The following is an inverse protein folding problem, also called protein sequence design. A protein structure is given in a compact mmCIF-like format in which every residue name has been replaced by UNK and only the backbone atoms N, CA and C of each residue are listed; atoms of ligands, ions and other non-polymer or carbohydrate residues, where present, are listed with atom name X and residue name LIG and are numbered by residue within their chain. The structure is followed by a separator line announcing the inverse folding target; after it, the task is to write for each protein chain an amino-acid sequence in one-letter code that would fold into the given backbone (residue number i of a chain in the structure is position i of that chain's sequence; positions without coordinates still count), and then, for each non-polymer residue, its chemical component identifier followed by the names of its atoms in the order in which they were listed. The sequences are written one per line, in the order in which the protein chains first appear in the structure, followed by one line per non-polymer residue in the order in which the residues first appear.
data_IF_365215395838
#
_entry.id   IF_365215395838
#
_cell.length_a   1.000
_cell.length_b   1.000
_cell.length_c   1.000
_cell.angle_alpha   90.00
_cell.angle_beta   90.00
_cell.angle_gamma   90.00
#
_symmetry.space_group_name_H-M   'P 1'
#
loop_
_entity.id
_entity.type
_entity.pdbx_description
1 polymer ?
#
# COMPACT_ATOMS: atom_id res chain seq x y z
N UNK A 1 18.58 -7.88 24.30
CA UNK A 1 17.04 -8.13 24.10
C UNK A 1 16.17 -7.24 23.32
N UNK A 2 16.16 -6.10 24.33
CA UNK A 2 15.05 -4.81 23.08
C UNK A 2 15.93 -4.85 22.13
N UNK A 3 16.72 -4.73 21.68
CA UNK A 3 17.30 -4.68 20.50
C UNK A 3 16.68 -5.70 19.26
N UNK A 4 17.11 -6.94 19.70
CA UNK A 4 16.88 -7.94 18.42
C UNK A 4 15.26 -7.93 18.24
N UNK A 5 14.46 -7.60 19.43
CA UNK A 5 12.38 -7.45 19.08
C UNK A 5 12.36 -6.53 18.37
N UNK A 6 12.96 -5.50 18.08
CA UNK A 6 13.19 -4.24 17.42
C UNK A 6 13.51 -4.20 15.65
N UNK A 7 14.81 -5.18 15.95
CA UNK A 7 15.29 -5.53 15.09
C UNK A 7 14.65 -6.53 14.21
N UNK A 8 13.27 -7.28 14.82
CA UNK A 8 12.75 -8.48 13.94
C UNK A 8 11.15 -7.90 13.57
N UNK A 9 11.12 -6.68 14.08
CA UNK A 9 9.46 -6.24 13.98
C UNK A 9 10.37 -5.08 12.66
N UNK A 10 11.55 -4.65 12.44
CA UNK A 10 11.61 -3.77 11.48
C UNK A 10 11.64 -4.62 10.15
N UNK A 11 12.43 -6.50 10.57
CA UNK A 11 12.39 -6.99 9.07
C UNK A 11 11.21 -7.74 8.68
N UNK A 12 10.55 -7.95 9.61
CA UNK A 12 9.00 -8.60 9.47
C UNK A 12 8.29 -7.51 8.68
N UNK A 13 8.58 -6.26 8.88
CA UNK A 13 7.78 -5.11 8.13
C UNK A 13 8.21 -4.82 6.57
N UNK A 14 9.81 -4.82 7.31
CA UNK A 14 10.61 -4.97 5.61
C UNK A 14 9.94 -6.13 4.43
N UNK A 15 9.99 -6.92 4.85
CA UNK A 15 9.48 -8.22 4.11
C UNK A 15 8.04 -8.04 3.60
N UNK A 16 6.96 -7.09 4.27
CA UNK A 16 5.76 -6.88 3.68
C UNK A 16 5.80 -6.07 2.36
N UNK A 17 7.10 -4.97 2.19
CA UNK A 17 7.27 -4.12 0.88
C UNK A 17 7.97 -4.91 -0.56
N UNK A 18 8.11 -6.21 0.25
CA UNK A 18 9.12 -6.94 -1.11
C UNK A 18 7.73 -8.08 -1.79
N UNK A 19 7.60 -7.53 -2.71
CA UNK A 19 6.47 -8.15 -4.14
C UNK A 19 7.36 -9.64 -4.12
N UNK A 20 6.63 -10.64 -4.09
CA UNK A 20 7.17 -11.96 -3.81
C UNK A 20 6.40 -13.02 -4.90
N UNK A 21 6.36 -13.88 -4.86
CA UNK A 21 5.75 -15.49 -6.51
C UNK A 21 4.10 -15.37 -5.48
N UNK A 22 4.23 -15.10 -4.07
CA UNK A 22 2.92 -15.34 -3.19
C UNK A 22 1.72 -14.36 -3.27
N UNK A 23 2.00 -13.08 -3.68
CA UNK A 23 1.16 -12.08 -3.84
C UNK A 23 0.96 -11.85 -5.61
N UNK A 24 1.41 -12.98 -6.70
CA UNK A 24 1.04 -13.29 -7.77
C UNK A 24 -0.53 -13.96 -7.94
N UNK A 25 -0.84 -12.93 -8.86
CA UNK A 25 -2.53 -13.47 -9.45
C UNK A 25 -2.31 -14.23 -10.42
N UNK A 26 -1.21 -14.24 -11.36
CA UNK A 26 -1.22 -15.07 -12.47
C UNK A 26 -1.84 -13.94 -13.93
N UNK A 27 -2.61 -12.58 -13.33
CA UNK A 27 -2.68 -11.59 -14.12
C UNK A 27 -1.48 -10.43 -14.63
N UNK A 28 -0.90 -10.71 -15.86
CA UNK A 28 0.08 -9.98 -15.98
C UNK A 28 0.47 -8.41 -15.23
N UNK A 29 -0.80 -7.97 -15.94
CA UNK A 29 -0.88 -6.29 -15.41
C UNK A 29 -1.06 -6.00 -14.45
N UNK A 30 -2.06 -7.06 -13.52
CA UNK A 30 -2.21 -6.66 -12.22
C UNK A 30 -0.92 -6.98 -11.26
N UNK A 31 -0.47 -8.03 -11.21
CA UNK A 31 0.78 -8.09 -10.64
C UNK A 31 2.06 -7.25 -11.02
N UNK A 32 1.98 -6.68 -11.98
CA UNK A 32 3.36 -5.60 -12.43
C UNK A 32 2.79 -4.24 -11.43
N UNK A 33 1.15 -3.78 -11.54
CA UNK A 33 0.76 -2.92 -11.34
C UNK A 33 1.39 -2.78 -9.61
N UNK A 34 0.51 -4.10 -8.77
CA UNK A 34 1.11 -4.28 -7.37
C UNK A 34 2.59 -4.35 -6.96
N UNK A 35 3.20 -4.94 -7.91
CA UNK A 35 4.71 -4.60 -7.87
C UNK A 35 5.02 -3.00 -7.40
N UNK A 36 4.08 -2.75 -8.35
CA UNK A 36 4.77 -0.66 -8.16
C UNK A 36 4.42 -0.08 -6.73
N UNK A 37 2.90 -0.79 -6.83
CA UNK A 37 2.53 -0.11 -5.49
C UNK A 37 3.43 -0.48 -4.30
N UNK A 38 3.80 -1.80 -4.32
CA UNK A 38 5.25 -2.26 -3.10
C UNK A 38 6.14 -0.99 -3.45
N UNK A 39 6.52 -0.52 -4.56
CA UNK A 39 7.67 -0.23 -4.38
C UNK A 39 7.85 1.07 -4.03
N UNK A 40 6.24 2.14 -4.52
CA UNK A 40 6.15 2.90 -3.71
C UNK A 40 6.13 3.57 -2.14
N UNK A 41 5.53 2.05 -1.42
CA UNK A 41 5.45 2.01 -0.50
C UNK A 41 6.58 2.27 0.43
N UNK A 42 7.82 1.40 -0.36
CA UNK A 42 8.89 0.54 0.52
C UNK A 42 9.53 2.23 0.12
N UNK A 43 9.78 3.03 -0.85
CA UNK A 43 10.14 4.28 -1.18
C UNK A 43 9.99 5.11 0.07
N UNK A 44 8.69 5.35 0.41
CA UNK A 44 8.51 5.86 1.70
C UNK A 44 8.95 5.57 2.79
N UNK A 45 8.92 4.59 2.88
CA UNK A 45 9.52 3.52 4.41
C UNK A 45 11.08 4.14 4.48
N UNK A 46 11.65 3.79 3.15
CA UNK A 46 13.02 4.32 3.75
C UNK A 46 13.36 5.92 3.50
N UNK A 47 12.26 6.10 3.03
CA UNK A 47 12.54 8.07 2.80
C UNK A 47 12.37 8.29 4.69
N UNK A 48 11.02 7.71 5.14
CA UNK A 48 10.40 8.30 6.98
C UNK A 48 11.79 7.93 7.65
N UNK A 49 12.65 7.07 7.53
CA UNK A 49 14.22 6.38 8.06
C UNK A 49 15.50 7.15 7.42
N UNK A 50 15.27 7.90 6.60
CA UNK A 50 16.42 8.36 6.00
C UNK A 50 16.71 9.79 7.18
N UNK A 51 17.66 9.57 7.71
CA UNK A 51 18.18 10.77 8.57
C UNK A 51 18.92 11.93 8.62
N UNK A 52 19.09 11.59 7.18
CA UNK A 52 20.54 12.67 6.54
C UNK A 52 20.02 13.80 5.72
N UNK A 53 17.95 13.61 5.25
CA UNK A 53 17.74 14.49 4.05
C UNK A 53 16.82 15.33 5.40
N UNK A 54 16.96 16.55 5.60
CA UNK A 54 16.34 17.56 6.48
C UNK A 54 14.92 18.15 6.17
N UNK A 55 14.64 17.41 4.34
CA UNK A 55 13.05 18.57 4.21
C UNK A 55 12.35 17.22 3.53
N UNK A 56 12.14 16.29 3.98
CA UNK A 56 11.92 14.79 4.08
C UNK A 56 10.60 14.94 3.58
N UNK A 57 9.50 16.38 4.75
CA UNK A 57 8.49 16.54 4.75
C UNK A 57 7.70 16.07 3.36
N UNK A 58 8.51 17.39 2.23
CA UNK A 58 7.57 17.57 1.46
C UNK A 58 7.38 16.69 0.72
N UNK A 59 9.15 15.95 0.21
CA UNK A 59 8.74 14.46 -0.44
C UNK A 59 8.58 13.48 -0.08
N UNK A 60 7.67 13.24 1.40
CA UNK A 60 6.85 11.92 1.90
C UNK A 60 5.45 12.36 1.23
N UNK A 61 4.70 13.79 1.47
CA UNK A 61 3.72 14.20 1.18
C UNK A 61 3.66 13.91 -0.67
N UNK A 62 4.81 13.91 -1.27
CA UNK A 62 4.68 13.86 -2.48
C UNK A 62 4.56 12.03 -3.26
N UNK A 63 5.40 11.49 -2.10
CA UNK A 63 5.08 10.08 -2.55
C UNK A 63 3.79 9.27 -1.80
N UNK A 64 2.91 10.31 -1.13
CA UNK A 64 1.70 9.60 -0.47
C UNK A 64 0.52 10.33 -1.86
N UNK A 65 0.96 11.65 -2.21
CA UNK A 65 -0.16 12.03 -3.41
C UNK A 65 0.25 10.92 -4.63
N UNK A 66 1.40 9.84 -5.01
CA UNK A 66 1.78 9.45 -5.99
C UNK A 66 1.33 8.18 -5.59
N UNK A 67 1.10 7.51 -4.06
CA UNK A 67 0.87 6.37 -3.91
C UNK A 67 -0.70 6.38 -4.49
N UNK A 68 -1.72 7.59 -3.98
CA UNK A 68 -3.15 8.00 -4.07
C UNK A 68 -3.68 7.35 -5.39
N UNK A 69 -2.92 8.27 -6.62
CA UNK A 69 -3.16 8.75 -7.92
C UNK A 69 -2.81 7.21 -8.20
N UNK A 70 -1.57 6.56 -8.24
CA UNK A 70 -0.98 5.01 -8.59
C UNK A 70 -2.23 4.10 -8.50
N UNK A 71 -2.93 3.82 -6.65
CA UNK A 71 -3.62 3.42 -6.17
C UNK A 71 -5.40 3.12 -7.29
N UNK A 72 -5.26 4.45 -7.03
CA UNK A 72 -6.73 4.87 -7.99
C UNK A 72 -6.71 4.38 -9.64
N UNK A 73 -5.37 4.58 -10.10
CA UNK A 73 -5.60 4.26 -11.48
C UNK A 73 -5.54 2.34 -11.12
N UNK A 74 -4.92 2.04 -10.86
CA UNK A 74 -4.58 0.74 -10.29
C UNK A 74 -6.23 -0.46 -10.23
N UNK A 75 -7.11 0.59 -9.52
CA UNK A 75 -8.24 -0.04 -8.82
C UNK A 75 -9.27 -0.07 -9.84
N UNK A 76 -9.09 1.02 -10.73
CA UNK A 76 -10.11 1.27 -12.27
C UNK A 76 -9.67 0.53 -13.42
N UNK A 77 -8.50 -0.33 -13.29
CA UNK A 77 -7.97 -1.03 -14.44
C UNK A 77 -7.98 -2.57 -14.01
N UNK A 78 -8.13 -2.61 -12.68
CA UNK A 78 -8.88 -3.92 -12.15
C UNK A 78 -10.05 -4.13 -11.78
N UNK A 79 -10.78 -3.19 -11.60
CA UNK A 79 -12.16 -3.24 -12.04
C UNK A 79 -13.12 -2.96 -12.91
N UNK A 80 -12.28 -2.46 -14.20
CA UNK A 80 -12.51 -2.75 -15.41
C UNK A 80 -12.41 -3.95 -16.11
N UNK A 81 -11.00 -4.94 -15.85
CA UNK A 81 -10.57 -6.29 -16.18
C UNK A 81 -12.10 -7.27 -14.88
N UNK A 82 -12.56 -6.86 -14.38
CA UNK A 82 -13.59 -7.67 -13.56
C UNK A 82 -14.69 -7.63 -14.58
N UNK A 83 -14.90 -6.50 -14.14
CA UNK A 83 -16.65 -6.34 -15.35
C UNK A 83 -16.60 -7.14 -17.02
N UNK A 84 -15.14 -6.86 -17.45
CA UNK A 84 -15.13 -7.41 -18.91
C UNK A 84 -14.92 -9.23 -18.77
N UNK A 85 -14.97 -9.81 -17.26
CA UNK A 85 -14.70 -11.51 -17.23
C UNK A 85 -16.11 -11.43 -16.65
N UNK A 86 -16.94 -10.59 -16.39
CA UNK A 86 -17.91 -10.84 -15.45
C UNK A 86 -18.13 -11.51 -14.19
N UNK A 87 -16.84 -10.77 -13.09
CA UNK A 87 -16.48 -11.55 -11.91
C UNK A 87 -17.87 -11.07 -10.69
N UNK A 88 -18.28 -12.12 -10.01
CA UNK A 88 -19.39 -12.06 -8.84
C UNK A 88 -18.77 -11.21 -7.80
N UNK A 89 -17.11 -11.12 -7.72
CA UNK A 89 -16.93 -10.24 -6.61
C UNK A 89 -16.70 -8.85 -6.93
N UNK A 90 -17.14 -7.89 -7.82
CA UNK A 90 -16.68 -6.95 -8.48
C UNK A 90 -17.29 -5.70 -7.02
N UNK A 91 -18.36 -6.01 -6.86
CA UNK A 91 -19.07 -5.27 -5.69
C UNK A 91 -18.32 -4.90 -4.77
N UNK A 92 -18.01 -6.69 -4.07
CA UNK A 92 -17.37 -6.10 -2.77
C UNK A 92 -15.66 -5.45 -2.68
N UNK A 93 -15.11 -5.90 -4.55
CA UNK A 93 -13.92 -5.37 -4.41
C UNK A 93 -14.15 -4.21 -5.09
N UNK A 94 -15.14 -3.28 -5.08
CA UNK A 94 -15.60 -1.82 -5.27
C UNK A 94 -15.78 -1.31 -4.22
N UNK A 95 -15.63 -1.95 -3.21
CA UNK A 95 -16.36 -1.12 -2.06
C UNK A 95 -14.99 -1.27 -1.07
N UNK A 96 -14.56 -2.28 -1.39
CA UNK A 96 -12.79 -2.67 -0.47
C UNK A 96 -12.32 -1.43 -0.96
N UNK A 97 -12.37 -1.04 -2.64
CA UNK A 97 -11.35 0.08 -3.11
C UNK A 97 -11.77 1.61 -2.70
N UNK A 98 -12.73 1.71 -2.46
CA UNK A 98 -13.47 3.14 -2.06
C UNK A 98 -13.07 2.98 -1.00
N UNK A 99 -13.31 2.35 0.27
CA UNK A 99 -13.08 2.52 1.43
C UNK A 99 -10.95 2.85 1.74
N UNK A 100 -10.10 2.34 1.03
CA UNK A 100 -9.32 2.64 0.73
C UNK A 100 -8.56 3.61 0.64
N UNK A 101 -9.28 4.13 -0.88
CA UNK A 101 -9.30 5.32 -0.94
C UNK A 101 -9.47 6.56 -0.15
N UNK A 102 -10.64 6.26 0.15
CA UNK A 102 -10.82 7.22 1.38
C UNK A 102 -10.09 7.68 2.81
N UNK A 103 -9.35 6.44 2.53
CA UNK A 103 -8.70 6.50 3.69
C UNK A 103 -7.55 7.31 3.61
N UNK A 104 -6.67 7.07 2.52
CA UNK A 104 -5.72 7.92 2.12
C UNK A 104 -5.98 8.96 2.00
N UNK A 105 -7.39 9.95 0.95
CA UNK A 105 -7.82 11.19 1.06
C UNK A 105 -8.24 11.81 2.32
N UNK A 106 -8.12 11.15 3.16
CA UNK A 106 -8.94 11.39 4.79
C UNK A 106 -7.25 11.64 5.59
N UNK A 107 -6.02 11.39 5.65
CA UNK A 107 -5.09 11.42 6.13
C UNK A 107 -4.78 13.20 6.20
N UNK A 108 -4.40 13.74 7.75
CA UNK A 108 -4.51 14.78 7.65
C UNK A 108 -3.61 15.41 8.04
N UNK A 109 -2.81 16.03 6.64
CA UNK A 109 -1.36 16.64 6.52
C UNK A 109 -1.10 17.88 7.11
N UNK A 110 -2.34 18.49 7.58
CA UNK A 110 -2.13 19.71 8.33
C UNK A 110 -1.89 19.43 9.93
N UNK A 111 -2.41 17.87 10.02
CA UNK A 111 -1.98 17.14 11.41
C UNK A 111 -0.61 17.06 11.81
N UNK A 112 -0.39 16.24 10.19
CA UNK A 112 1.07 15.69 10.65
C UNK A 112 2.25 16.72 10.26
N UNK A 113 1.64 18.12 9.94
CA UNK A 113 2.69 19.19 9.57
C UNK A 113 2.61 20.03 11.36
N UNK A 114 1.90 19.75 12.20
CA UNK A 114 1.84 20.70 13.49
C UNK A 114 2.57 19.77 14.04
N UNK A 115 2.42 18.14 14.09
CA UNK A 115 3.48 17.13 15.07
C UNK A 115 5.12 17.24 14.63
N UNK A 116 5.72 17.95 16.31
CA UNK A 116 7.09 18.31 16.24
C UNK A 116 8.11 16.50 16.88
N UNK A 117 7.46 15.98 17.63
CA UNK A 117 8.21 14.50 17.90
C UNK A 117 7.50 13.40 17.67
N UNK A 118 6.41 13.32 17.49
CA UNK A 118 5.57 12.10 17.18
C UNK A 118 5.69 12.11 15.53
N UNK A 119 6.19 12.95 14.59
CA UNK A 119 5.82 12.85 13.23
C UNK A 119 6.13 11.48 12.76
N UNK A 120 7.65 11.08 13.20
CA UNK A 120 7.65 10.21 12.65
C UNK A 120 6.84 8.68 12.54
N UNK A 121 6.69 8.85 13.93
CA UNK A 121 5.90 7.47 14.57
C UNK A 121 4.81 7.53 13.80
N UNK A 122 3.97 8.42 13.76
CA UNK A 122 2.62 8.55 12.75
C UNK A 122 3.29 8.20 11.30
N UNK A 123 3.45 8.36 10.93
CA UNK A 123 4.01 8.40 9.55
C UNK A 123 4.25 6.57 9.34
N UNK A 124 5.28 6.12 10.18
CA UNK A 124 5.31 4.34 10.36
C UNK A 124 4.41 4.35 10.71
N UNK A 125 3.25 4.40 11.58
CA UNK A 125 2.11 3.72 11.53
C UNK A 125 1.21 3.83 10.27
N UNK A 126 1.36 4.92 9.36
CA UNK A 126 0.53 5.07 8.45
C UNK A 126 0.94 4.25 7.44
N UNK A 127 2.51 3.89 7.28
CA UNK A 127 3.51 2.87 6.32
C UNK A 127 2.46 1.62 6.96
N UNK A 128 2.39 1.47 7.68
CA UNK A 128 2.48 -0.39 8.13
C UNK A 128 1.37 -0.77 7.77
N UNK A 129 0.03 0.54 8.30
CA UNK A 129 -1.49 0.01 7.63
C UNK A 129 -1.25 -0.03 6.09
N UNK A 130 -0.68 0.88 5.45
CA UNK A 130 -0.57 1.15 3.82
C UNK A 130 -0.39 -0.67 3.09
N UNK A 131 0.72 -1.20 4.04
CA UNK A 131 1.37 -2.40 3.09
C UNK A 131 0.26 -3.00 3.83
N UNK A 132 0.32 -3.17 4.98
CA UNK A 132 -0.82 -4.72 5.73
C UNK A 132 -1.90 -4.39 4.76
N UNK A 133 -3.01 -3.26 4.68
CA UNK A 133 -3.89 -3.58 3.83
C UNK A 133 -3.57 -4.40 2.19
N UNK A 134 -2.71 -3.66 1.91
CA UNK A 134 -2.69 -4.20 0.36
C UNK A 134 -2.10 -5.43 0.54
N UNK A 135 -1.18 -5.73 1.14
CA UNK A 135 -1.06 -7.15 1.30
C UNK A 135 -2.18 -8.62 1.54
N UNK A 136 -2.82 -7.54 2.48
CA UNK A 136 -3.88 -9.17 2.87
C UNK A 136 -5.25 -9.16 1.77
N UNK A 137 -5.55 -7.57 0.90
CA UNK A 137 -5.74 -7.23 0.12
C UNK A 137 -5.77 -8.45 -1.11
N UNK A 138 -4.32 -8.30 -1.13
CA UNK A 138 -3.94 -9.12 -2.83
C UNK A 138 -3.92 -10.31 -2.07
N UNK A 139 -3.57 -11.11 -0.95
CA UNK A 139 -4.00 -12.56 -0.74
C UNK A 139 -5.36 -12.87 -0.58
N UNK A 140 -6.47 -12.30 0.33
CA UNK A 140 -7.34 -12.61 0.14
C UNK A 140 -8.80 -12.31 -0.53
N UNK A 141 -8.39 -11.48 -1.36
CA UNK A 141 -9.02 -10.54 -3.00
C UNK A 141 -8.69 -10.47 -3.90
N UNK A 142 -7.53 -10.17 -4.60
CA UNK A 142 -7.33 -10.13 -5.66
C UNK A 142 -6.63 -11.30 -6.27
N UNK A 143 -6.09 -12.16 -5.48
CA UNK A 143 -5.87 -13.48 -6.13
C UNK A 143 -7.22 -14.38 -6.45
N UNK A 144 -8.22 -14.13 -5.88
CA UNK A 144 -9.48 -15.26 -6.16
C UNK A 144 -9.80 -14.89 -7.69
N UNK A 145 -9.66 -13.44 -8.01
CA UNK A 145 -9.68 -13.26 -9.46
C UNK A 145 -9.20 -13.83 -10.36
N UNK A 146 -8.25 -14.42 -10.47
CA UNK A 146 -7.51 -15.38 -11.57
C UNK A 146 -7.66 -16.91 -11.35
N UNK A 147 -8.66 -17.05 -10.35
CA UNK A 147 -9.34 -18.55 -10.28
C UNK A 147 -10.85 -18.73 -10.35
N UNK A 148 -10.77 -18.88 -12.12
CA UNK A 148 -12.40 -18.94 -12.23
C UNK A 148 -13.16 -20.22 -11.40
N UNK A 149 -14.35 -19.87 -11.23
CA UNK A 149 -15.17 -20.82 -10.47
C UNK A 149 -15.16 -22.25 -11.02
N UNK A 150 -15.01 -23.22 -10.61
CA UNK A 150 -14.82 -24.76 -10.97
C UNK A 150 -16.20 -24.96 -11.53
#
# INVERSE_FOLDING_TARGET
VNKENESSTDADVKKLFTFTDKYKTGIEFIDEEHKRLFEIIDETYELIHDNFIHDKYDQIISLLDQLKDYTEFHFHDEEEYMKSIHYQGLEAQQQAHAAFIDKLVNIDIHELEAMDDNQQQYLLDLVNFLVTWLANHILGADKKISKPEA
#
